data_IF_967137351781
#
_entry.id   IF_967137351781
#
_cell.length_a   1.000
_cell.length_b   1.000
_cell.length_c   1.000
_cell.angle_alpha   90.00
_cell.angle_beta   90.00
_cell.angle_gamma   90.00
#
_symmetry.space_group_name_H-M   'P 1'
#
loop_
_entity.id
_entity.type
_entity.pdbx_description
1 polymer ?
#
# COMPACT_ATOMS: atom_id res chain seq x y z
N UNK A 1 13.74 8.29 -25.74
CA UNK A 1 13.46 6.67 -25.79
C UNK A 1 11.64 7.09 -25.49
N UNK A 2 10.80 5.69 -26.60
CA UNK A 2 9.57 5.72 -25.60
C UNK A 2 9.82 4.70 -24.44
N UNK A 3 9.31 5.07 -23.51
CA UNK A 3 9.25 3.93 -22.07
C UNK A 3 7.67 3.65 -21.61
N UNK A 4 7.19 2.48 -21.30
CA UNK A 4 6.21 1.86 -20.94
C UNK A 4 6.62 1.23 -19.37
N UNK A 5 6.28 1.45 -18.16
CA UNK A 5 6.23 0.74 -16.90
C UNK A 5 4.93 0.36 -16.43
N UNK A 6 5.41 -0.93 -16.39
CA UNK A 6 4.23 -2.26 -15.67
C UNK A 6 4.16 -1.98 -13.83
N UNK A 7 3.52 -1.63 -13.14
CA UNK A 7 3.84 -1.63 -11.95
C UNK A 7 2.88 -2.62 -11.07
N UNK A 8 3.35 -3.43 -10.25
CA UNK A 8 2.96 -4.74 -9.31
C UNK A 8 3.40 -4.13 -7.95
N UNK A 9 1.77 -4.92 -7.31
CA UNK A 9 2.34 -4.51 -5.66
C UNK A 9 1.71 -3.83 -4.96
N UNK A 10 2.16 -2.99 -3.90
CA UNK A 10 1.70 -2.03 -3.03
C UNK A 10 2.10 -0.33 -3.50
N UNK A 11 1.62 0.22 -2.38
CA UNK A 11 1.86 1.78 -2.75
C UNK A 11 2.90 2.01 -2.72
N UNK A 12 4.21 1.18 -2.33
CA UNK A 12 5.57 1.35 -1.90
C UNK A 12 6.29 1.51 -3.41
N UNK A 13 5.52 0.37 -4.13
CA UNK A 13 6.17 -0.20 -5.28
C UNK A 13 5.67 1.30 -6.47
N UNK A 14 4.01 1.86 -6.18
CA UNK A 14 3.70 2.83 -6.90
C UNK A 14 4.19 3.74 -6.99
N UNK A 15 4.39 4.26 -5.77
CA UNK A 15 5.62 5.54 -5.06
C UNK A 15 7.18 5.58 -6.09
N UNK A 16 7.22 4.24 -5.71
CA UNK A 16 9.13 4.21 -7.16
C UNK A 16 8.85 3.94 -8.18
N UNK A 17 7.25 3.49 -8.55
CA UNK A 17 7.39 3.94 -10.09
C UNK A 17 6.88 5.25 -10.56
N UNK A 18 6.16 6.25 -10.00
CA UNK A 18 5.70 7.40 -10.10
C UNK A 18 7.30 8.59 -10.01
N UNK A 19 8.15 7.93 -8.56
CA UNK A 19 9.57 8.47 -9.10
C UNK A 19 10.53 8.03 -10.18
N UNK A 20 10.47 7.23 -10.54
CA UNK A 20 11.09 6.73 -11.91
C UNK A 20 10.41 7.79 -12.74
N UNK A 21 9.06 7.51 -13.37
CA UNK A 21 8.45 8.32 -14.67
C UNK A 21 8.89 9.45 -14.01
N UNK A 22 8.63 10.47 -13.49
CA UNK A 22 9.32 11.75 -13.20
C UNK A 22 10.38 12.05 -13.80
N UNK A 23 11.77 11.07 -13.19
CA UNK A 23 13.14 10.73 -13.57
C UNK A 23 13.07 10.99 -15.22
N UNK A 24 12.53 9.95 -15.76
CA UNK A 24 12.57 9.57 -17.01
C UNK A 24 12.23 11.02 -17.84
N UNK A 25 11.31 11.15 -17.70
CA UNK A 25 10.52 12.33 -17.88
C UNK A 25 11.23 13.66 -17.88
N UNK A 26 12.47 14.08 -16.82
CA UNK A 26 13.19 14.58 -16.78
C UNK A 26 14.41 14.58 -18.04
N UNK A 27 14.65 13.35 -18.15
CA UNK A 27 15.80 12.90 -19.04
C UNK A 27 15.70 13.10 -20.57
N UNK A 28 14.24 13.40 -20.80
CA UNK A 28 13.58 13.39 -22.26
C UNK A 28 13.16 12.16 -22.73
N UNK A 29 12.92 11.23 -21.65
CA UNK A 29 11.89 9.97 -22.51
C UNK A 29 10.83 10.34 -22.52
N UNK A 30 9.65 9.59 -23.41
CA UNK A 30 8.35 9.83 -23.27
C UNK A 30 7.80 8.52 -22.51
N UNK A 31 6.88 8.52 -21.93
CA UNK A 31 6.47 7.50 -21.32
C UNK A 31 4.96 7.38 -22.17
N UNK A 32 4.65 5.88 -22.31
CA UNK A 32 3.85 5.67 -23.08
C UNK A 32 2.99 4.38 -22.34
N UNK A 33 1.45 4.20 -22.49
CA UNK A 33 0.69 2.89 -21.88
C UNK A 33 1.54 2.03 -22.27
N UNK A 34 1.50 1.17 -20.68
CA UNK A 34 2.30 -0.12 -20.67
C UNK A 34 1.87 -1.63 -21.90
N UNK A 35 1.05 -1.38 -22.54
CA UNK A 35 0.27 -1.89 -23.52
C UNK A 35 0.81 -1.73 -24.39
N UNK A 36 1.17 -0.51 -25.11
CA UNK A 36 1.93 -0.47 -26.48
C UNK A 36 3.21 -0.86 -26.74
N UNK A 37 3.71 -0.71 -28.05
CA UNK A 37 5.23 -1.30 -28.06
C UNK A 37 5.77 0.11 -28.06
N UNK A 38 6.94 -0.07 -27.20
CA UNK A 38 8.27 0.72 -26.49
C UNK A 38 9.37 0.88 -26.87
N UNK A 39 10.15 1.50 -27.27
CA UNK A 39 11.74 1.42 -27.15
C UNK A 39 12.24 0.48 -25.55
N UNK A 40 11.59 0.82 -25.00
CA UNK A 40 11.88 0.27 -23.26
C UNK A 40 11.12 -0.40 -22.58
N UNK A 41 11.03 -1.19 -21.53
CA UNK A 41 9.82 -1.39 -20.72
C UNK A 41 10.76 -1.53 -19.13
N UNK A 42 10.26 -1.23 -18.43
CA UNK A 42 10.55 -1.46 -16.83
C UNK A 42 8.94 -1.71 -16.08
N UNK A 43 9.63 -3.33 -15.55
CA UNK A 43 8.88 -4.12 -14.94
C UNK A 43 9.05 -4.03 -13.24
N UNK A 44 8.63 -3.19 -12.75
CA UNK A 44 8.43 -3.06 -10.91
C UNK A 44 7.78 -4.04 -10.33
N UNK A 45 7.98 -5.33 -10.05
CA UNK A 45 7.58 -6.62 -9.63
C UNK A 45 7.01 -6.68 -7.99
N UNK A 46 6.71 -7.71 -7.78
CA UNK A 46 5.99 -7.79 -6.40
C UNK A 46 6.23 -9.02 -5.92
N UNK A 47 5.80 -9.90 -5.19
CA UNK A 47 6.28 -10.40 -4.20
C UNK A 47 5.80 -11.01 -2.67
N UNK A 48 4.71 -10.14 -2.55
CA UNK A 48 3.28 -10.30 -1.73
C UNK A 48 3.13 -11.95 -1.51
N UNK A 49 2.64 -12.28 -3.13
CA UNK A 49 1.72 -13.32 -3.21
C UNK A 49 2.07 -13.92 -4.30
N UNK A 50 2.00 -15.39 -4.42
CA UNK A 50 2.10 -16.46 -5.83
C UNK A 50 1.48 -15.92 -6.83
N UNK A 51 0.40 -15.13 -6.47
CA UNK A 51 -0.19 -14.62 -8.25
C UNK A 51 0.54 -13.81 -8.07
N UNK A 52 1.17 -12.97 -7.40
CA UNK A 52 1.70 -11.23 -7.80
C UNK A 52 3.21 -11.85 -8.01
N UNK A 53 4.20 -12.57 -7.92
CA UNK A 53 5.03 -13.88 -9.15
C UNK A 53 4.66 -14.37 -10.40
N UNK A 54 3.42 -15.13 -10.58
CA UNK A 54 3.09 -15.33 -11.61
C UNK A 54 2.82 -13.98 -12.90
N UNK A 55 2.16 -13.26 -12.54
CA UNK A 55 1.90 -11.93 -12.77
C UNK A 55 2.76 -11.04 -13.22
N UNK A 56 4.01 -11.10 -12.55
CA UNK A 56 5.31 -10.34 -12.93
C UNK A 56 6.45 -11.04 -14.06
N UNK A 57 6.31 -12.17 -14.09
CA UNK A 57 6.87 -12.98 -15.05
C UNK A 57 5.64 -13.04 -16.41
N UNK A 58 4.81 -12.89 -15.90
CA UNK A 58 3.66 -12.66 -17.08
C UNK A 58 3.83 -11.26 -17.76
N UNK A 59 4.24 -10.60 -17.31
CA UNK A 59 4.33 -8.91 -17.27
C UNK A 59 5.58 -9.15 -18.46
N UNK A 60 6.56 -9.50 -17.78
CA UNK A 60 8.55 -9.49 -18.49
C UNK A 60 7.86 -10.20 -19.96
N UNK A 61 7.36 -11.32 -19.75
CA UNK A 61 7.12 -12.22 -21.54
C UNK A 61 6.33 -11.96 -22.30
N UNK A 62 5.43 -10.44 -21.74
CA UNK A 62 4.13 -9.66 -23.25
C UNK A 62 5.50 -8.50 -23.42
N UNK A 63 6.35 -8.39 -22.62
CA UNK A 63 7.13 -6.94 -22.62
C UNK A 63 8.19 -7.59 -23.82
N UNK A 64 8.75 -8.51 -23.90
CA UNK A 64 9.12 -9.03 -25.51
C UNK A 64 8.39 -9.52 -26.89
N UNK A 65 6.75 -9.68 -26.44
CA UNK A 65 6.25 -10.15 -27.38
C UNK A 65 5.66 -8.84 -27.82
N UNK A 66 5.54 -7.51 -27.22
CA UNK A 66 4.99 -6.15 -27.71
C UNK A 66 6.28 -5.84 -28.65
N UNK A 67 7.68 -5.74 -28.58
CA UNK A 67 8.53 -5.38 -29.08
C UNK A 67 9.96 -6.00 -28.83
N UNK A 68 10.52 -6.91 -29.77
CA UNK A 68 11.08 -7.96 -29.33
C UNK A 68 12.50 -7.33 -29.55
N UNK A 69 13.00 -6.12 -30.13
CA UNK A 69 14.08 -4.99 -29.77
C UNK A 69 14.20 -4.55 -28.53
N UNK A 70 12.72 -4.40 -28.19
CA UNK A 70 13.27 -3.33 -26.51
C UNK A 70 13.67 -3.87 -25.57
N UNK A 71 14.52 -3.07 -25.06
CA UNK A 71 15.36 -3.18 -23.48
C UNK A 71 14.28 -3.87 -22.40
N UNK A 72 14.42 -4.57 -22.12
CA UNK A 72 13.37 -5.01 -20.97
C UNK A 72 14.14 -4.62 -19.42
N UNK A 73 13.54 -4.34 -18.98
CA UNK A 73 14.36 -3.94 -17.42
C UNK A 73 13.14 -4.59 -16.03
N UNK A 74 13.58 -5.33 -15.42
CA UNK A 74 12.78 -5.72 -13.59
C UNK A 74 13.62 -5.40 -12.71
N UNK A 75 12.47 -4.73 -12.08
CA UNK A 75 13.20 -4.45 -10.52
C UNK A 75 12.27 -4.76 -9.54
N UNK A 76 12.45 -4.51 -8.08
CA UNK A 76 11.40 -4.61 -7.09
C UNK A 76 11.75 -6.23 -6.61
N UNK A 77 10.76 -6.10 -5.58
CA UNK A 77 10.91 -7.17 -4.49
C UNK A 77 11.18 -8.68 -4.77
N UNK A 78 10.27 -9.03 -6.08
CA UNK A 78 10.21 -10.43 -6.43
C UNK A 78 11.74 -10.78 -7.26
N UNK A 79 12.33 -9.39 -7.55
CA UNK A 79 13.71 -9.38 -8.73
C UNK A 79 14.91 -10.13 -7.47
N UNK A 80 14.22 -8.94 -6.42
CA UNK A 80 15.32 -9.07 -5.16
C UNK A 80 15.40 -10.28 -4.19
N UNK A 81 13.98 -11.34 -4.19
CA UNK A 81 13.79 -12.78 -3.66
C UNK A 81 14.25 -13.52 -4.55
N UNK A 82 14.24 -13.79 -5.77
CA UNK A 82 14.12 -14.46 -7.15
C UNK A 82 14.63 -14.15 -8.42
N UNK A 83 16.24 -13.75 -7.97
CA UNK A 83 16.70 -13.06 -9.08
C UNK A 83 17.08 -14.05 -10.20
N UNK A 84 17.38 -15.30 -9.94
CA UNK A 84 17.74 -16.53 -10.89
C UNK A 84 16.53 -16.54 -12.02
N UNK A 85 15.29 -16.83 -11.20
CA UNK A 85 14.16 -17.20 -11.83
C UNK A 85 13.52 -15.85 -12.82
N UNK A 86 13.74 -14.60 -12.42
CA UNK A 86 13.76 -13.59 -13.47
C UNK A 86 14.85 -13.52 -14.31
N UNK A 87 16.63 -13.74 -14.01
CA UNK A 87 17.10 -14.03 -14.71
C UNK A 87 17.09 -14.72 -16.13
N UNK A 88 15.99 -16.10 -16.02
CA UNK A 88 15.68 -16.93 -17.23
C UNK A 88 14.73 -16.20 -17.74
N UNK A 89 14.14 -15.35 -18.32
CA UNK A 89 13.25 -14.24 -18.55
C UNK A 89 13.77 -13.58 -19.81
N UNK A 90 15.20 -13.48 -20.12
CA UNK A 90 16.03 -12.83 -20.53
C UNK A 90 15.74 -11.01 -20.76
N UNK A 91 15.84 -10.84 -19.55
CA UNK A 91 15.56 -9.57 -19.17
C UNK A 91 17.45 -8.60 -19.21
N UNK A 92 17.13 -7.68 -19.85
CA UNK A 92 18.57 -6.65 -19.87
C UNK A 92 19.23 -6.34 -18.99
N UNK A 93 18.18 -5.93 -17.87
CA UNK A 93 18.40 -5.45 -16.82
C UNK A 93 17.64 -5.95 -15.46
N UNK A 94 18.51 -6.48 -14.13
CA UNK A 94 17.93 -6.81 -13.12
C UNK A 94 18.24 -6.31 -11.47
N UNK A 95 17.18 -5.37 -11.25
CA UNK A 95 17.54 -4.75 -9.97
C UNK A 95 16.82 -5.46 -8.76
N UNK A 96 17.06 -5.23 -8.03
CA UNK A 96 16.38 -5.28 -6.21
C UNK A 96 15.49 -3.96 -6.28
N UNK A 97 15.45 -4.31 -5.12
CA UNK A 97 14.39 -2.91 -4.28
C UNK A 97 15.13 -1.30 -3.97
N UNK A 98 16.20 -1.41 -4.38
CA UNK A 98 17.11 0.07 -3.82
C UNK A 98 17.51 0.68 -5.56
N UNK A 99 18.36 1.77 -5.12
CA UNK A 99 19.11 2.37 -5.95
C UNK A 99 18.14 2.60 -7.18
N UNK A 100 17.28 3.31 -7.70
CA UNK A 100 16.01 3.28 -8.27
C UNK A 100 17.06 4.17 -9.33
N UNK A 101 17.77 5.55 -8.95
CA UNK A 101 18.42 6.45 -9.43
C UNK A 101 19.19 5.88 -10.46
N UNK A 102 20.33 5.23 -9.85
CA UNK A 102 21.41 3.80 -10.59
C UNK A 102 20.73 2.80 -11.15
N UNK A 103 19.46 2.96 -11.20
CA UNK A 103 18.78 1.24 -12.08
C UNK A 103 18.23 2.25 -13.08
N UNK A 104 17.76 3.62 -13.12
CA UNK A 104 17.56 4.27 -14.51
C UNK A 104 18.86 4.44 -15.53
N UNK A 105 19.83 4.95 -14.90
CA UNK A 105 21.09 5.13 -15.57
C UNK A 105 21.62 3.85 -15.90
N UNK A 106 21.62 2.41 -15.55
CA UNK A 106 21.80 1.42 -16.33
C UNK A 106 20.73 1.35 -17.37
N UNK A 107 19.59 1.34 -17.04
CA UNK A 107 18.47 0.96 -18.04
C UNK A 107 18.94 2.13 -19.53
N UNK A 108 19.32 3.59 -19.30
CA UNK A 108 19.58 3.79 -20.58
C UNK A 108 20.85 3.35 -21.09
N UNK A 109 22.25 2.80 -20.36
CA UNK A 109 22.69 1.80 -20.81
C UNK A 109 22.90 0.96 -22.09
N UNK A 110 22.02 -0.03 -20.95
CA UNK A 110 21.81 -1.63 -21.40
C UNK A 110 20.87 -1.16 -22.76
N UNK A 111 20.40 0.31 -22.88
CA UNK A 111 19.62 0.37 -24.56
C UNK A 111 20.63 0.39 -25.53
N UNK A 112 21.75 0.62 -25.00
CA UNK A 112 22.92 0.80 -26.26
C UNK A 112 24.02 -0.81 -26.15
N UNK A 113 24.37 -1.12 -24.88
CA UNK A 113 25.57 -2.23 -24.75
C UNK A 113 23.67 -3.63 -24.57
N UNK A 114 24.13 -4.83 -25.28
CA UNK A 114 23.70 -5.76 -25.33
C UNK A 114 24.09 -6.85 -24.27
N UNK A 115 24.81 -6.36 -23.39
CA UNK A 115 24.90 -7.59 -22.28
C UNK A 115 24.09 -7.52 -21.28
N UNK A 116 23.41 -8.20 -20.36
CA UNK A 116 22.80 -8.69 -19.34
C UNK A 116 23.57 -8.00 -18.13
N UNK A 117 22.44 -6.72 -17.39
CA UNK A 117 23.58 -5.99 -16.55
C UNK A 117 22.61 -6.34 -15.18
N UNK A 118 23.41 -6.70 -14.07
CA UNK A 118 22.58 -7.08 -12.32
C UNK A 118 22.93 -5.62 -11.55
N UNK A 119 22.12 -5.19 -11.02
CA UNK A 119 22.38 -4.59 -9.57
C UNK A 119 21.70 -4.90 -8.49
N UNK A 120 22.19 -5.38 -7.73
CA UNK A 120 21.57 -6.70 -7.02
C UNK A 120 23.00 -6.33 -5.59
N UNK A 121 21.99 -5.61 -4.79
CA UNK A 121 23.10 -5.95 -3.04
C UNK A 121 22.01 -6.50 -1.99
N UNK A 122 22.61 -6.57 -0.53
CA UNK A 122 22.28 -7.43 0.23
C UNK A 122 21.30 -6.88 1.00
N UNK A 123 19.69 -6.45 0.86
CA UNK A 123 18.67 -5.92 1.55
C UNK A 123 18.76 -5.60 2.74
N UNK A 124 19.57 -6.57 3.56
CA UNK A 124 19.71 -7.13 4.85
C UNK A 124 20.72 -5.91 5.66
N UNK A 125 21.58 -5.70 4.58
CA UNK A 125 22.50 -4.69 5.15
C UNK A 125 22.42 -3.56 4.58
N UNK A 126 21.17 -2.47 3.81
CA UNK A 126 20.81 -1.50 3.77
C UNK A 126 20.85 -0.69 5.12
N UNK A 127 21.22 0.09 4.90
CA UNK A 127 21.20 1.49 6.25
C UNK A 127 20.19 3.05 6.21
N UNK A 128 20.55 3.33 4.45
CA UNK A 128 20.14 4.25 4.10
C UNK A 128 18.67 4.50 3.63
N UNK A 129 17.74 5.44 3.93
CA UNK A 129 16.39 5.60 3.22
C UNK A 129 16.87 6.03 2.16
N UNK A 130 16.38 5.94 0.64
CA UNK A 130 16.19 6.58 -0.75
C UNK A 130 15.21 7.50 -0.85
N UNK A 131 15.96 8.77 -0.51
CA UNK A 131 15.22 9.91 -0.93
C UNK A 131 14.86 10.10 -2.69
N UNK A 132 13.40 9.54 -2.88
CA UNK A 132 12.55 9.88 -4.19
C UNK A 132 11.92 11.09 -4.36
N UNK A 133 12.20 11.51 -5.65
CA UNK A 133 11.27 12.63 -5.71
C UNK A 133 9.80 12.11 -5.68
N UNK A 134 8.96 12.97 -4.92
CA UNK A 134 7.52 12.66 -4.87
C UNK A 134 6.53 14.00 -5.72
N UNK A 135 5.11 13.43 -5.78
CA UNK A 135 4.64 14.41 -6.86
C UNK A 135 4.82 14.22 -8.33
N UNK A 136 4.96 15.33 -9.05
CA UNK A 136 4.85 15.69 -10.62
C UNK A 136 4.02 14.63 -10.97
N UNK A 137 2.65 14.11 -10.83
CA UNK A 137 1.80 13.63 -11.63
C UNK A 137 0.36 14.86 -11.72
N UNK A 138 0.37 16.11 -12.43
CA UNK A 138 -0.58 16.66 -12.23
C UNK A 138 -2.09 16.55 -12.65
N UNK A 139 -2.35 15.21 -12.94
CA UNK A 139 -3.70 14.72 -13.35
C UNK A 139 -4.11 14.23 -11.95
N UNK A 140 -3.30 13.66 -11.03
CA UNK A 140 -3.61 12.40 -9.66
C UNK A 140 -3.86 13.77 -8.59
N UNK A 141 -5.36 13.64 -7.71
CA UNK A 141 -5.81 14.79 -6.91
C UNK A 141 -4.73 13.92 -5.62
N UNK A 142 -4.63 12.65 -5.09
CA UNK A 142 -3.74 12.01 -4.36
C UNK A 142 -2.18 12.01 -4.37
N UNK A 143 -1.49 12.50 -3.61
CA UNK A 143 0.02 12.03 -3.51
C UNK A 143 0.14 11.04 -2.81
N UNK A 144 1.44 10.59 -3.05
CA UNK A 144 2.15 9.06 -1.92
C UNK A 144 3.07 9.98 -1.67
N UNK A 145 3.38 9.78 -0.43
CA UNK A 145 4.92 10.35 -0.02
C UNK A 145 5.52 8.81 1.16
N UNK A 146 6.61 7.89 0.57
CA UNK A 146 7.46 6.74 1.20
C UNK A 146 7.86 7.83 2.39
N UNK A 147 7.57 7.42 3.65
CA UNK A 147 8.14 7.97 4.89
C UNK A 147 9.04 6.56 5.34
N UNK A 148 8.62 5.32 5.06
CA UNK A 148 9.49 4.58 5.83
C UNK A 148 9.46 3.61 4.88
N UNK A 149 10.83 2.45 4.86
CA UNK A 149 10.95 1.22 3.69
C UNK A 149 11.80 0.36 5.28
N UNK A 150 11.41 -1.02 4.60
CA UNK A 150 12.26 -2.46 5.46
C UNK A 150 10.98 -2.23 6.71
N UNK A 151 11.53 -3.23 7.40
CA UNK A 151 10.36 -4.18 8.30
C UNK A 151 11.58 -5.25 9.17
N UNK A 152 11.78 -5.55 10.67
CA UNK A 152 12.46 -6.07 11.06
C UNK A 152 11.39 -7.43 12.01
N UNK A 153 10.11 -6.96 11.46
CA UNK A 153 8.99 -8.05 12.46
C UNK A 153 9.44 -9.81 12.24
N UNK A 154 9.51 -10.07 10.71
CA UNK A 154 10.02 -11.48 10.03
C UNK A 154 8.70 -12.14 10.62
N UNK A 155 7.59 -12.14 10.39
CA UNK A 155 6.51 -12.56 10.06
C UNK A 155 6.55 -14.17 9.80
N UNK A 156 6.50 -14.99 10.41
CA UNK A 156 6.32 -16.40 9.48
C UNK A 156 6.10 -16.47 8.25
N UNK A 157 5.17 -15.75 7.91
CA UNK A 157 4.82 -15.62 6.51
C UNK A 157 5.40 -14.74 5.42
N UNK A 158 5.79 -13.85 6.15
CA UNK A 158 6.69 -12.69 5.08
C UNK A 158 8.31 -12.68 4.11
N UNK A 159 7.54 -12.66 3.37
CA UNK A 159 9.69 -12.30 2.35
C UNK A 159 9.99 -11.23 2.51
N UNK A 160 9.08 -9.93 2.85
CA UNK A 160 9.73 -8.38 2.81
C UNK A 160 11.05 -8.23 3.61
N UNK A 161 11.06 -8.62 4.78
CA UNK A 161 12.05 -8.43 5.40
C UNK A 161 13.56 -8.98 4.32
N UNK A 162 13.65 -9.88 4.23
CA UNK A 162 14.38 -10.31 2.98
C UNK A 162 14.71 -9.43 1.54
N UNK A 163 13.38 -8.69 0.99
CA UNK A 163 13.19 -8.09 -0.18
C UNK A 163 13.58 -6.85 0.77
N UNK A 164 13.14 -5.85 1.49
CA UNK A 164 13.63 -4.92 1.89
C UNK A 164 14.52 -4.22 2.67
N UNK A 165 14.98 -5.15 3.35
CA UNK A 165 15.68 -5.20 4.61
C UNK A 165 15.45 -4.56 5.95
N UNK A 166 16.07 -3.86 6.73
CA UNK A 166 15.59 -2.94 8.24
C UNK A 166 14.81 -2.13 7.92
N UNK A 167 14.31 -1.42 8.75
CA UNK A 167 13.58 -0.35 8.98
C UNK A 167 14.35 0.97 8.70
N UNK A 168 13.88 1.34 7.79
CA UNK A 168 15.13 2.90 7.41
C UNK A 168 13.67 4.22 7.26
N UNK A 169 14.16 5.39 7.68
CA UNK A 169 13.16 6.30 7.80
C UNK A 169 13.35 7.24 7.21
N UNK A 170 12.81 8.19 6.44
CA UNK A 170 12.82 9.18 5.54
C UNK A 170 12.83 10.66 6.93
N UNK A 171 14.03 11.48 6.74
CA UNK A 171 13.99 11.90 7.72
C UNK A 171 13.15 13.44 7.97
N UNK A 172 12.58 13.88 8.99
CA UNK A 172 11.81 14.58 9.74
C UNK A 172 11.53 15.89 8.26
N UNK A 173 12.50 16.57 8.40
CA UNK A 173 13.06 17.70 7.61
C UNK A 173 12.77 17.76 6.13
N UNK A 174 13.03 16.79 5.14
CA UNK A 174 12.60 16.10 4.10
C UNK A 174 11.32 15.74 3.82
N UNK A 175 10.73 14.84 4.97
CA UNK A 175 9.01 14.99 4.89
C UNK A 175 8.47 16.19 4.89
N UNK A 176 8.61 16.68 5.49
CA UNK A 176 8.15 18.28 5.70
C UNK A 176 7.97 18.72 4.43
N UNK A 177 9.23 19.13 3.79
CA UNK A 177 9.61 20.01 2.75
C UNK A 177 8.76 19.17 1.78
N UNK A 178 9.11 17.61 1.29
CA UNK A 178 8.31 17.16 0.15
C UNK A 178 6.59 17.08 0.43
N UNK A 179 6.20 17.36 2.03
CA UNK A 179 5.21 17.63 1.65
C UNK A 179 4.34 19.55 1.21
N UNK A 180 5.12 20.05 1.44
CA UNK A 180 4.87 21.41 1.43
C UNK A 180 5.04 21.77 -0.49
N UNK A 181 6.34 21.00 -0.86
CA UNK A 181 6.38 21.01 -2.44
C UNK A 181 4.69 21.02 -3.01
N UNK A 182 4.27 18.92 -2.38
CA UNK A 182 2.96 18.60 -3.00
C UNK A 182 1.96 19.42 -3.01
N UNK A 183 2.08 20.59 -1.70
CA UNK A 183 0.79 21.52 -1.19
C UNK A 183 0.94 22.36 -2.27
N UNK A 184 2.11 22.80 -2.96
CA UNK A 184 2.55 24.13 -4.08
C UNK A 184 2.07 23.40 -5.28
N UNK A 185 2.26 21.73 -5.52
CA UNK A 185 1.41 21.31 -6.77
C UNK A 185 0.51 21.04 -6.92
N UNK A 186 -0.86 21.51 -6.12
CA UNK A 186 -2.28 21.11 -5.69
C UNK A 186 -3.02 19.87 -5.49
N UNK A 187 -1.93 18.97 -5.25
CA UNK A 187 -2.77 17.52 -4.11
C UNK A 187 -4.03 18.23 -3.62
N UNK A 188 -4.39 17.24 -2.90
CA UNK A 188 -5.53 17.67 -2.21
C UNK A 188 -5.54 16.45 -1.14
N UNK A 189 -5.21 15.37 -1.37
CA UNK A 189 -4.89 14.77 -0.11
C UNK A 189 -3.42 14.34 -0.56
N UNK A 190 -2.46 13.64 0.80
CA UNK A 190 -1.30 13.05 1.16
C UNK A 190 -1.31 11.49 1.65
N UNK A 191 -1.07 10.49 1.05
CA UNK A 191 -1.50 9.25 1.45
C UNK A 191 0.06 8.88 1.82
N UNK A 192 0.35 8.97 3.41
CA UNK A 192 1.64 8.45 3.71
C UNK A 192 2.02 6.85 3.69
N UNK A 193 2.84 6.69 3.00
CA UNK A 193 3.14 5.05 2.86
C UNK A 193 4.57 4.58 3.00
N UNK A 194 5.04 3.39 3.51
CA UNK A 194 5.78 2.54 3.87
C UNK A 194 5.56 1.21 3.76
N UNK A 195 6.45 0.39 4.15
CA UNK A 195 6.52 -1.05 4.35
C UNK A 195 5.86 -1.06 5.84
N UNK A 196 6.01 -1.11 6.83
CA UNK A 196 5.39 -0.49 7.86
C UNK A 196 5.69 0.84 8.57
N UNK A 197 5.09 1.83 8.33
CA UNK A 197 4.95 3.08 8.59
C UNK A 197 4.53 3.36 10.23
N UNK A 198 4.72 2.58 10.79
CA UNK A 198 4.94 2.48 12.42
C UNK A 198 5.99 2.43 13.41
N UNK A 199 6.69 2.05 12.42
CA UNK A 199 8.31 1.90 12.61
C UNK A 199 9.04 2.74 12.51
N UNK A 200 8.48 3.89 11.59
CA UNK A 200 9.00 5.38 11.53
C UNK A 200 10.36 5.65 13.00
N UNK A 201 10.86 6.66 12.54
CA UNK A 201 11.80 6.55 13.63
C UNK A 201 12.64 5.78 14.93
N UNK A 202 12.56 4.59 14.09
CA UNK A 202 12.60 3.96 15.20
C UNK A 202 14.53 3.62 14.91
N UNK A 203 14.85 3.73 13.43
CA UNK A 203 16.25 4.03 13.15
C UNK A 203 17.04 5.39 13.02
N UNK A 204 16.22 6.06 13.61
CA UNK A 204 16.77 7.70 13.81
C UNK A 204 17.28 7.92 15.16
N UNK A 205 16.94 7.32 16.07
CA UNK A 205 17.71 7.04 17.46
C UNK A 205 17.54 9.18 18.03
N UNK A 206 16.92 9.67 17.61
CA UNK A 206 16.60 10.86 18.45
C UNK A 206 15.55 11.15 18.99
N UNK A 207 14.70 9.65 19.04
CA UNK A 207 12.90 9.99 20.33
C UNK A 207 11.94 10.53 19.43
N UNK A 208 11.80 10.23 18.09
CA UNK A 208 10.54 10.66 17.22
C UNK A 208 10.21 9.32 17.28
N UNK A 209 9.14 9.82 17.03
CA UNK A 209 8.05 8.65 16.49
C UNK A 209 6.86 8.90 15.24
N UNK A 210 5.90 7.82 15.09
CA UNK A 210 5.31 8.30 13.89
C UNK A 210 4.20 9.06 14.42
N UNK A 211 3.96 9.55 15.65
CA UNK A 211 2.71 10.77 15.86
C UNK A 211 3.70 12.28 15.51
N UNK A 212 4.87 12.38 15.78
CA UNK A 212 5.64 13.45 15.60
C UNK A 212 6.26 13.66 14.36
N UNK A 213 5.88 13.03 13.23
CA UNK A 213 5.95 12.74 11.98
C UNK A 213 4.45 13.42 11.69
N UNK A 214 3.49 12.55 11.84
CA UNK A 214 2.56 13.06 11.68
C UNK A 214 1.78 14.80 12.07
N UNK A 215 2.63 15.02 13.25
CA UNK A 215 1.94 16.69 13.62
C UNK A 215 2.86 17.79 12.58
N UNK A 216 4.25 17.40 11.97
CA UNK A 216 4.80 18.11 11.56
C UNK A 216 4.46 17.84 10.19
N UNK A 217 4.27 17.59 9.26
CA UNK A 217 3.71 16.77 8.27
C UNK A 217 2.11 17.25 8.29
N UNK A 218 1.34 17.24 8.98
CA UNK A 218 0.11 18.19 9.45
C UNK A 218 0.03 19.42 8.78
N UNK A 219 1.20 19.72 9.62
CA UNK A 219 1.17 21.53 9.99
C UNK A 219 1.40 21.90 8.02
N UNK A 220 2.36 21.24 7.61
CA UNK A 220 3.04 21.63 6.76
C UNK A 220 2.25 21.22 5.29
N UNK A 221 1.43 20.05 5.60
CA UNK A 221 -0.02 20.17 4.42
C UNK A 221 -1.30 21.39 4.84
N UNK A 222 -1.45 21.84 5.30
CA UNK A 222 -2.33 22.81 5.49
C UNK A 222 -3.39 22.66 5.68
N UNK A 223 -4.12 22.79 4.67
CA UNK A 223 -5.47 22.60 3.89
C UNK A 223 -5.51 20.86 3.14
N UNK A 224 -4.48 20.66 2.67
CA UNK A 224 -4.48 19.32 2.06
C UNK A 224 -4.74 17.91 3.39
N UNK A 225 -5.56 17.10 2.67
CA UNK A 225 -6.08 15.84 3.57
C UNK A 225 -4.88 14.97 3.99
N UNK A 226 -4.92 14.36 5.20
CA UNK A 226 -3.58 13.32 5.65
C UNK A 226 -3.85 11.83 5.58
N UNK A 227 -3.87 11.03 4.52
CA UNK A 227 -4.13 9.68 5.06
C UNK A 227 -3.11 8.81 5.19
N UNK A 228 -3.22 7.73 6.24
CA UNK A 228 -2.39 6.93 6.91
C UNK A 228 -2.21 5.35 5.87
N UNK A 229 -1.12 4.52 5.37
CA UNK A 229 -0.53 3.71 4.68
C UNK A 229 -1.03 2.77 6.14
N UNK A 230 -0.95 1.22 5.92
CA UNK A 230 -0.92 0.15 7.06
C UNK A 230 -0.12 0.68 8.52
N UNK A 231 -1.19 0.17 9.72
CA UNK A 231 -0.27 0.45 10.90
C UNK A 231 -0.71 -0.60 11.95
N UNK A 232 0.69 -0.84 12.00
CA UNK A 232 0.40 -2.06 13.24
C UNK A 232 -0.48 -1.25 14.74
N UNK A 233 -1.25 -2.50 15.25
CA UNK A 233 -2.10 -2.41 16.43
C UNK A 233 -0.98 -1.65 17.59
N UNK A 234 0.32 -1.96 18.09
CA UNK A 234 0.90 -1.52 19.37
C UNK A 234 1.03 0.15 18.81
N UNK A 235 0.84 0.65 17.56
CA UNK A 235 1.05 2.13 17.64
C UNK A 235 0.11 3.02 17.78
N UNK A 236 -1.31 2.57 18.48
CA UNK A 236 -2.55 3.11 18.61
C UNK A 236 -2.09 3.10 19.92
N UNK A 237 -1.95 3.86 20.70
CA UNK A 237 -2.02 3.92 22.38
C UNK A 237 -2.89 5.04 22.55
N UNK A 238 -3.19 5.83 23.81
CA UNK A 238 -4.21 6.52 23.89
C UNK A 238 -3.42 7.53 24.17
N UNK A 239 -1.46 7.72 24.20
CA UNK A 239 -0.90 9.18 23.77
C UNK A 239 -1.14 9.47 22.46
N UNK A 240 -1.29 8.37 21.75
CA UNK A 240 -1.28 8.53 19.46
C UNK A 240 -2.36 9.36 19.34
N UNK A 241 -3.89 8.31 20.12
CA UNK A 241 -4.96 8.86 19.85
C UNK A 241 -5.53 9.88 20.46
N UNK A 242 -4.65 10.70 21.23
CA UNK A 242 -4.99 11.94 21.71
C UNK A 242 -4.54 13.10 21.16
N UNK A 243 -2.97 13.09 20.20
CA UNK A 243 -2.19 14.08 19.97
C UNK A 243 -2.92 14.01 17.82
N UNK A 244 -3.01 12.43 17.85
CA UNK A 244 -3.67 12.32 15.98
C UNK A 244 -5.29 12.82 15.71
N UNK A 245 -5.80 13.18 16.94
CA UNK A 245 -7.36 13.56 17.16
C UNK A 245 -7.15 15.03 16.79
N UNK A 246 -5.91 15.31 17.31
CA UNK A 246 -6.31 17.08 16.97
C UNK A 246 -5.75 17.76 15.71
N UNK A 247 -5.31 17.08 14.85
CA UNK A 247 -4.65 17.20 13.41
C UNK A 247 -6.09 17.24 12.60
N UNK A 248 -6.50 18.53 11.97
CA UNK A 248 -7.69 18.97 11.48
C UNK A 248 -7.57 18.36 9.96
N UNK A 249 -6.98 18.17 9.41
CA UNK A 249 -6.80 17.30 8.02
C UNK A 249 -5.95 15.84 8.27
N UNK A 250 -6.15 15.22 9.43
CA UNK A 250 -6.01 13.67 9.25
C UNK A 250 -7.54 13.28 8.98
N UNK A 251 -7.12 12.34 7.68
CA UNK A 251 -8.49 11.30 7.65
C UNK A 251 -8.91 10.29 9.11
N UNK A 252 -9.89 10.21 9.24
CA UNK A 252 -10.26 9.33 10.45
C UNK A 252 -10.37 7.43 9.70
N UNK A 253 -9.83 7.04 8.72
CA UNK A 253 -9.36 5.98 8.04
C UNK A 253 -8.10 5.48 9.00
N UNK A 254 -8.72 3.60 9.04
CA UNK A 254 -7.51 3.51 9.88
C UNK A 254 -7.01 1.97 9.81
N UNK A 255 -6.27 1.46 8.60
CA UNK A 255 -5.90 0.51 8.25
C UNK A 255 -5.15 -0.39 9.66
N UNK A 256 -5.81 -1.26 10.29
CA UNK A 256 -4.76 -1.73 11.20
C UNK A 256 -4.74 -3.81 10.77
N UNK A 257 -3.60 -3.85 10.73
CA UNK A 257 -2.49 -4.83 10.08
C UNK A 257 -3.23 -6.32 10.88
N UNK A 258 -4.31 -6.84 10.93
CA UNK A 258 -5.15 -8.02 12.09
C UNK A 258 -4.03 -9.45 11.80
N UNK A 259 -4.24 -9.74 10.40
CA UNK A 259 -3.89 -11.09 9.88
C UNK A 259 -4.44 -12.20 10.34
N UNK A 260 -5.04 -12.56 11.70
CA UNK A 260 -5.63 -13.40 12.67
C UNK A 260 -6.53 -12.79 13.66
N UNK A 261 -7.52 -13.50 13.61
CA UNK A 261 -8.51 -13.04 14.99
C UNK A 261 -8.35 -14.18 16.39
N UNK A 262 -7.14 -15.06 15.92
CA UNK A 262 -6.71 -16.30 17.18
C UNK A 262 -5.10 -16.04 17.66
N UNK A 263 -5.58 -15.79 18.90
CA UNK A 263 -4.06 -15.69 19.73
C UNK A 263 -2.68 -16.65 19.27
N UNK A 264 -3.50 -18.10 18.73
CA UNK A 264 -2.39 -19.10 19.04
C UNK A 264 -2.18 -18.86 17.19
N UNK A 265 -3.00 -18.25 16.36
CA UNK A 265 -2.44 -18.23 15.21
C UNK A 265 -1.52 -16.97 14.82
N UNK A 266 -1.80 -16.00 15.56
CA UNK A 266 -1.21 -14.92 15.60
C UNK A 266 0.22 -15.07 16.09
N UNK A 267 0.47 -16.05 17.70
CA UNK A 267 1.52 -16.80 18.01
C UNK A 267 2.10 -16.91 16.59
N UNK A 268 1.77 -18.22 16.13
CA UNK A 268 2.45 -19.12 15.22
C UNK A 268 2.96 -17.78 13.46
N UNK A 269 2.21 -16.96 13.13
CA UNK A 269 2.39 -15.63 12.41
C UNK A 269 3.97 -14.90 13.16
N UNK A 270 4.40 -15.35 14.38
CA UNK A 270 5.07 -14.53 15.32
C UNK A 270 4.42 -12.65 14.86
N UNK A 271 3.22 -12.34 15.37
CA UNK A 271 2.98 -10.93 15.61
C UNK A 271 3.28 -10.26 17.04
N UNK A 272 3.36 -9.89 17.02
CA UNK A 272 3.82 -8.98 18.18
C UNK A 272 2.41 -8.56 19.25
N UNK A 273 1.24 -8.72 18.64
CA UNK A 273 0.07 -8.64 19.68
C UNK A 273 -0.55 -9.39 19.60
N UNK A 274 -1.56 -9.88 20.71
CA UNK A 274 -2.77 -10.46 20.76
C UNK A 274 -4.37 -9.70 20.28
N UNK A 275 -5.23 -10.68 20.37
CA UNK A 275 -6.19 -10.12 20.01
C UNK A 275 -7.16 -9.13 21.05
N UNK A 276 -6.78 -9.32 22.40
CA UNK A 276 -7.22 -8.26 23.25
C UNK A 276 -6.27 -6.47 23.03
N UNK A 277 -5.03 -6.84 22.75
CA UNK A 277 -4.23 -5.55 22.23
C UNK A 277 -4.60 -5.26 20.97
N UNK A 278 -5.28 -5.43 20.26
CA UNK A 278 -5.69 -5.41 18.90
C UNK A 278 -6.92 -4.79 19.27
N UNK A 279 -7.98 -5.18 20.02
CA UNK A 279 -9.21 -5.02 20.16
C UNK A 279 -9.23 -3.06 21.12
N UNK A 280 -8.48 -3.40 21.97
CA UNK A 280 -7.98 -2.34 22.48
C UNK A 280 -7.80 -1.12 21.70
N UNK A 281 -6.90 -1.08 20.39
CA UNK A 281 -6.61 -0.38 19.62
C UNK A 281 -7.72 0.12 18.79
N UNK A 282 -8.73 -0.55 18.26
CA UNK A 282 -10.03 -0.19 17.93
C UNK A 282 -10.91 0.46 18.68
N UNK A 283 -10.53 0.19 20.23
CA UNK A 283 -11.54 0.96 20.91
C UNK A 283 -11.26 2.33 21.20
N UNK A 284 -9.74 2.49 21.44
CA UNK A 284 -8.89 4.13 21.40
C UNK A 284 -9.76 4.85 20.00
N UNK A 285 -9.35 4.04 18.61
CA UNK A 285 -10.12 4.80 17.41
C UNK A 285 -11.29 5.23 17.64
N UNK A 286 -12.40 4.65 18.02
CA UNK A 286 -13.52 4.70 18.10
C UNK A 286 -13.83 5.96 18.66
N UNK A 287 -13.17 5.74 20.44
CA UNK A 287 -13.52 7.06 21.25
C UNK A 287 -12.80 8.49 20.86
N UNK A 288 -11.95 8.45 20.20
CA UNK A 288 -10.99 9.54 19.80
C UNK A 288 -11.38 10.34 18.64
N UNK A 289 -11.87 9.21 17.79
CA UNK A 289 -12.43 9.82 16.44
C UNK A 289 -13.95 9.52 16.24
N UNK A 290 -14.23 10.09 15.51
CA UNK A 290 -15.96 10.45 15.61
C UNK A 290 -16.10 9.27 13.93
N UNK A 291 -17.08 8.27 14.30
CA UNK A 291 -17.17 6.58 12.61
C UNK A 291 -15.85 6.81 12.61
N UNK A 292 -14.15 6.67 12.83
CA UNK A 292 -13.53 5.99 11.95
C UNK A 292 -13.68 5.06 11.21
N UNK A 293 -13.30 5.29 9.73
CA UNK A 293 -13.05 3.80 8.87
C UNK A 293 -12.17 3.04 9.92
N UNK A 294 -12.20 1.70 10.25
CA UNK A 294 -10.93 0.40 11.03
C UNK A 294 -11.04 -0.48 9.92
N UNK A 295 -10.28 -0.48 8.92
CA UNK A 295 -10.27 -1.73 8.13
C UNK A 295 -8.73 -2.00 8.53
N UNK A 296 -8.83 -3.60 7.81
CA UNK A 296 -7.93 -4.62 7.90
C UNK A 296 -7.46 -5.70 6.93
N UNK A 297 -6.54 -6.40 7.11
CA UNK A 297 -6.02 -7.71 6.66
C UNK A 297 -6.32 -9.05 7.71
N UNK A 298 -7.29 -9.76 6.72
CA UNK A 298 -7.23 -11.25 7.72
C UNK A 298 -6.59 -12.15 6.15
N UNK A 299 -5.61 -13.51 7.01
CA UNK A 299 -5.15 -14.56 6.01
C UNK A 299 -6.18 -15.63 6.67
N UNK A 300 -6.90 -16.56 5.71
CA UNK A 300 -7.09 -17.33 5.42
C UNK A 300 -6.66 -18.93 5.36
N UNK A 301 -6.72 -20.10 6.49
CA UNK A 301 -6.11 -20.86 6.29
C UNK A 301 -4.21 -20.77 6.02
N UNK A 302 -3.73 -20.20 6.81
CA UNK A 302 -3.15 -20.63 7.15
C UNK A 302 -2.42 -21.65 8.37
N UNK A 303 -1.09 -22.09 7.89
CA UNK A 303 -0.78 -23.85 8.57
C UNK A 303 -1.28 -24.01 10.00
N UNK A 304 -1.47 -25.43 9.94
CA UNK A 304 -1.84 -25.82 11.17
C UNK A 304 -3.33 -24.94 12.04
N UNK A 305 -3.54 -23.93 11.49
CA UNK A 305 -5.11 -23.18 11.97
C UNK A 305 -6.14 -23.83 11.53
N UNK A 306 -6.25 -24.89 13.48
CA UNK A 306 -7.12 -25.41 13.64
C UNK A 306 -8.90 -25.03 12.68
N UNK A 307 -9.81 -25.89 12.45
CA UNK A 307 -10.99 -25.29 12.82
C UNK A 307 -11.99 -24.11 13.88
N UNK A 308 -10.95 -24.77 14.96
CA UNK A 308 -11.77 -23.93 16.70
C UNK A 308 -10.68 -22.76 16.33
N UNK A 309 -9.67 -22.46 15.97
CA UNK A 309 -8.51 -21.21 15.89
C UNK A 309 -9.56 -20.07 14.70
N UNK A 310 -10.10 -20.78 13.39
CA UNK A 310 -10.61 -20.17 12.57
C UNK A 310 -11.96 -19.31 12.85
N UNK A 311 -12.88 -20.39 13.69
CA UNK A 311 -14.31 -20.27 14.48
C UNK A 311 -13.86 -18.82 15.66
N UNK A 312 -12.62 -18.90 16.33
CA UNK A 312 -12.77 -17.88 16.98
C UNK A 312 -11.96 -16.45 15.85
N UNK A 313 -11.19 -16.50 15.23
CA UNK A 313 -11.26 -15.51 14.37
C UNK A 313 -12.36 -14.56 13.46
N UNK A 314 -13.71 -15.29 13.51
CA UNK A 314 -14.44 -15.39 12.65
C UNK A 314 -15.57 -14.63 13.78
N UNK A 315 -15.39 -15.03 15.10
CA UNK A 315 -16.36 -14.40 15.91
C UNK A 315 -15.42 -13.15 16.13
N UNK A 316 -13.84 -13.25 16.19
CA UNK A 316 -13.40 -11.94 16.66
C UNK A 316 -13.86 -10.42 15.62
N UNK A 317 -13.72 -11.01 14.18
CA UNK A 317 -14.00 -9.64 13.05
C UNK A 317 -15.15 -9.40 13.40
N UNK A 318 -16.22 -10.09 13.52
CA UNK A 318 -17.33 -9.66 13.88
C UNK A 318 -17.29 -8.24 15.41
N UNK A 319 -16.85 -8.98 15.99
CA UNK A 319 -16.97 -8.14 17.74
C UNK A 319 -16.07 -6.62 17.15
N UNK A 320 -15.22 -7.05 16.52
CA UNK A 320 -14.35 -5.69 15.85
C UNK A 320 -15.31 -4.98 15.06
N UNK A 321 -16.26 -5.44 14.17
CA UNK A 321 -16.99 -4.71 12.99
C UNK A 321 -16.21 -3.52 12.54
N UNK A 322 -15.88 -4.25 11.60
CA UNK A 322 -14.52 -3.47 10.34
C UNK A 322 -15.69 -2.67 9.43
N UNK A 323 -15.08 -1.48 9.14
CA UNK A 323 -15.48 -0.97 7.77
C UNK A 323 -15.17 -1.06 6.38
N UNK A 324 -14.60 -2.01 6.63
CA UNK A 324 -13.73 -3.01 5.41
C UNK A 324 -12.32 -3.78 5.72
N UNK A 325 -12.84 -5.02 4.43
CA UNK A 325 -11.72 -6.04 5.06
C UNK A 325 -11.04 -6.74 3.90
N UNK A 326 -9.56 -6.56 3.52
CA UNK A 326 -8.95 -7.30 2.76
C UNK A 326 -8.80 -8.76 2.93
N UNK A 327 -8.77 -9.63 2.92
CA UNK A 327 -9.38 -10.81 2.89
C UNK A 327 -8.38 -12.27 1.50
N UNK A 328 -7.72 -12.73 2.20
CA UNK A 328 -6.48 -13.33 0.49
C UNK A 328 -6.35 -15.12 1.72
N UNK A 329 -6.44 -16.10 1.04
CA UNK A 329 -6.03 -17.22 1.68
C UNK A 329 -4.41 -17.19 1.24
N UNK A 330 -4.40 -17.88 2.39
CA UNK A 330 -2.63 -18.07 2.77
C UNK A 330 -1.95 -18.12 1.56
N UNK A 331 -1.19 -17.54 0.73
CA UNK A 331 -0.03 -17.88 0.27
C UNK A 331 1.25 -17.99 0.34
N UNK A 332 1.74 -19.38 0.38
CA UNK A 332 2.94 -19.93 0.47
C UNK A 332 4.07 -19.21 0.11
N UNK A 333 5.41 -18.81 0.57
CA UNK A 333 6.21 -17.77 0.40
C UNK A 333 7.96 -18.78 0.66
N UNK A 334 8.60 -19.45 -0.40
CA UNK A 334 9.95 -19.87 -0.53
C UNK A 334 10.74 -19.33 0.35
N UNK A 335 11.66 -19.82 1.62
CA UNK A 335 12.33 -19.18 2.45
C UNK A 335 11.58 -18.89 3.56
N UNK A 336 10.64 -18.78 3.82
CA UNK A 336 9.57 -18.18 4.97
C UNK A 336 9.40 -19.51 5.95
N UNK A 337 9.15 -19.21 6.98
CA UNK A 337 9.33 -20.36 8.02
C UNK A 337 7.64 -20.92 7.90
N UNK A 338 6.74 -20.05 7.45
CA UNK A 338 5.25 -21.01 7.62
C UNK A 338 5.37 -21.76 6.25
N UNK A 339 6.43 -21.88 5.42
CA UNK A 339 6.72 -22.31 4.36
C UNK A 339 6.45 -23.58 4.25
N UNK A 340 7.89 -24.07 5.65
CA UNK A 340 8.03 -25.61 6.24
C UNK A 340 7.00 -26.11 6.40
N UNK A 341 5.75 -25.62 6.97
CA UNK A 341 5.03 -26.03 7.68
C UNK A 341 3.93 -27.12 7.28
N UNK A 342 2.88 -28.10 7.56
CA UNK A 342 2.13 -28.48 7.04
C UNK A 342 1.00 -28.07 5.93
N UNK A 343 0.71 -27.49 4.56
CA UNK A 343 -0.22 -26.90 4.07
C UNK A 343 -1.57 -27.28 4.17
N UNK A 344 -2.42 -26.34 3.84
CA UNK A 344 -4.05 -26.60 3.81
C UNK A 344 -3.76 -27.05 2.10
N UNK A 345 -4.99 -27.82 1.94
CA UNK A 345 -5.30 -28.05 0.20
C UNK A 345 -6.03 -26.79 0.22
N UNK A 346 -6.30 -26.38 -1.25
CA UNK A 346 -7.00 -24.99 -2.00
C UNK A 346 -8.55 -24.87 -1.97
N UNK A 347 -8.97 -26.07 -1.08
CA UNK A 347 -10.42 -26.26 -0.98
C UNK A 347 -10.39 -25.80 0.48
N UNK A 348 -9.35 -25.93 1.05
CA UNK A 348 -9.97 -25.11 2.99
C UNK A 348 -9.43 -23.98 2.69
N UNK A 349 -8.78 -23.56 2.14
CA UNK A 349 -7.88 -22.48 1.67
C UNK A 349 -9.24 -21.54 1.22
N UNK A 350 -9.77 -21.82 0.50
CA UNK A 350 -11.49 -20.90 -0.40
C UNK A 350 -12.45 -21.10 0.51
N UNK A 351 -12.83 -22.23 1.29
CA UNK A 351 -13.89 -22.39 1.52
C UNK A 351 -13.65 -21.42 3.19
N UNK A 352 -12.58 -21.29 4.09
CA UNK A 352 -11.93 -20.33 4.91
C UNK A 352 -12.80 -18.55 4.27
N UNK A 353 -11.82 -18.23 3.34
CA UNK A 353 -11.90 -17.23 2.27
C UNK A 353 -13.51 -16.56 2.33
N UNK A 354 -14.07 -17.84 1.67
CA UNK A 354 -15.61 -17.86 1.14
C UNK A 354 -16.39 -17.09 2.09
N UNK A 355 -16.05 -17.39 3.20
CA UNK A 355 -17.22 -17.22 4.63
C UNK A 355 -16.46 -15.87 5.52
N UNK A 356 -15.12 -15.92 5.50
CA UNK A 356 -14.81 -14.23 6.38
C UNK A 356 -15.17 -13.17 5.10
N UNK A 357 -15.19 -13.73 3.84
CA UNK A 357 -15.53 -12.54 2.91
C UNK A 357 -17.05 -12.30 2.95
N UNK A 358 -18.16 -13.40 3.37
CA UNK A 358 -19.60 -13.25 3.40
C UNK A 358 -19.75 -12.29 4.95
N UNK A 359 -18.58 -12.44 5.63
CA UNK A 359 -19.08 -11.72 7.40
C UNK A 359 -18.67 -10.57 6.51
N UNK A 360 -17.33 -10.13 5.99
CA UNK A 360 -16.55 -9.01 5.81
C UNK A 360 -18.06 -8.16 5.36
N UNK A 361 -18.44 -8.43 4.04
CA UNK A 361 -19.93 -7.72 2.93
C UNK A 361 -20.89 -7.23 4.17
N UNK A 362 -21.16 -7.89 4.96
CA UNK A 362 -22.20 -8.11 5.68
C UNK A 362 -21.96 -6.71 7.41
N UNK A 363 -20.25 -6.57 7.47
CA UNK A 363 -20.08 -5.39 8.33
C UNK A 363 -19.60 -4.05 7.27
N UNK A 364 -19.52 -4.83 6.32
CA UNK A 364 -19.29 -3.20 5.28
C UNK A 364 -19.88 -2.71 4.78
N UNK A 365 -21.63 -3.61 4.54
CA UNK A 365 -22.83 -3.26 4.21
C UNK A 365 -23.46 -2.22 5.20
N UNK A 366 -23.24 -2.31 6.57
CA UNK A 366 -23.49 -2.03 7.76
C UNK A 366 -23.21 -0.38 8.12
N UNK A 367 -21.79 -0.50 7.74
CA UNK A 367 -21.04 0.63 8.04
C UNK A 367 -21.25 1.48 6.73
N UNK A 368 -21.80 1.17 5.99
CA UNK A 368 -21.94 2.28 4.91
C UNK A 368 -23.27 2.82 4.79
N UNK A 369 -24.77 1.96 5.73
CA UNK A 369 -25.73 2.26 6.21
C UNK A 369 -25.59 3.09 6.90
N UNK A 370 -24.57 2.96 7.74
CA UNK A 370 -24.30 4.35 9.20
C UNK A 370 -23.69 5.58 8.59
N UNK A 371 -23.43 5.82 7.32
CA UNK A 371 -22.81 6.94 6.36
C UNK A 371 -24.30 7.48 6.23
N UNK A 372 -25.27 6.93 5.63
CA UNK A 372 -26.54 7.66 5.67
C UNK A 372 -26.77 8.42 5.93
N UNK A 373 -27.54 9.62 5.34
CA UNK A 373 -27.82 11.22 5.78
C UNK A 373 -26.56 12.02 6.89
N UNK A 374 -24.95 11.56 6.69
CA UNK A 374 -24.07 12.16 7.05
C UNK A 374 -23.58 13.04 5.89
N UNK A 375 -23.03 14.54 5.81
CA UNK A 375 -22.27 14.98 5.22
C UNK A 375 -20.64 14.77 5.61
N UNK A 376 -19.98 14.43 4.27
CA UNK A 376 -18.84 14.32 4.23
C UNK A 376 -18.02 15.47 3.11
N UNK A 377 -16.58 15.75 3.40
CA UNK A 377 -15.94 16.55 2.40
C UNK A 377 -15.28 15.65 1.34
N UNK A 378 -16.06 15.23 0.25
CA UNK A 378 -15.66 14.60 -0.53
C UNK A 378 -14.74 15.00 -1.45
N UNK A 379 -13.19 14.12 -1.73
CA UNK A 379 -12.60 14.65 -3.12
C UNK A 379 -12.76 14.01 -3.98
N UNK A 380 -13.23 14.80 -5.42
CA UNK A 380 -13.46 14.12 -6.13
C UNK A 380 -12.36 13.80 -7.30
N UNK A 381 -12.42 12.36 -8.03
CA UNK A 381 -11.48 12.11 -8.78
C UNK A 381 -10.99 11.82 -9.89
N UNK A 382 -12.14 10.91 -10.32
CA UNK A 382 -12.88 10.83 -11.58
C UNK A 382 -13.95 10.63 -12.15
N UNK A 383 -14.42 11.24 -13.54
CA UNK A 383 -15.77 11.37 -13.85
C UNK A 383 -15.94 10.14 -14.98
N UNK A 384 -16.94 9.67 -15.03
CA UNK A 384 -17.25 8.69 -16.25
C UNK A 384 -18.87 8.70 -16.44
N UNK A 385 -19.16 9.01 -17.90
CA UNK A 385 -20.51 9.09 -18.12
C UNK A 385 -21.58 10.03 -17.02
N UNK A 386 -20.94 11.42 -16.64
CA UNK A 386 -21.37 12.22 -15.84
C UNK A 386 -21.84 12.17 -14.67
N UNK A 387 -21.07 11.05 -14.01
CA UNK A 387 -20.77 10.18 -12.97
C UNK A 387 -19.44 10.88 -12.36
N UNK A 388 -19.21 11.40 -11.55
CA UNK A 388 -18.14 11.73 -10.95
C UNK A 388 -18.26 10.77 -9.57
N UNK A 389 -16.96 10.15 -9.45
CA UNK A 389 -16.40 9.43 -8.23
C UNK A 389 -15.47 10.41 -6.96
N UNK A 390 -15.57 9.90 -5.88
CA UNK A 390 -14.45 10.55 -4.91
C UNK A 390 -14.63 9.70 -3.67
N UNK A 391 -13.77 9.52 -2.94
CA UNK A 391 -13.48 9.76 -1.63
C UNK A 391 -13.91 10.72 -0.43
N UNK A 392 -14.61 10.24 0.38
CA UNK A 392 -15.05 10.34 1.44
C UNK A 392 -13.36 10.57 2.81
N UNK A 393 -13.49 11.52 3.56
CA UNK A 393 -12.41 11.33 4.69
C UNK A 393 -12.07 9.62 5.11
N UNK A 394 -13.46 8.90 5.49
CA UNK A 394 -13.50 7.68 5.88
C UNK A 394 -12.88 6.76 4.78
N UNK A 395 -12.68 6.90 3.82
CA UNK A 395 -12.27 6.29 2.39
C UNK A 395 -13.69 5.66 1.72
N UNK A 396 -14.85 5.94 2.40
CA UNK A 396 -15.82 5.29 1.37
C UNK A 396 -15.83 5.95 -0.25
N UNK A 397 -16.20 5.37 -1.26
CA UNK A 397 -16.22 6.15 -2.51
C UNK A 397 -17.81 6.48 -2.49
N UNK A 398 -17.65 7.83 -3.34
CA UNK A 398 -18.83 8.35 -3.45
C UNK A 398 -19.30 8.87 -4.78
N UNK A 399 -20.20 8.86 -5.02
CA UNK A 399 -20.93 9.18 -6.58
C UNK A 399 -21.74 9.92 -6.26
N UNK A 400 -21.82 10.89 -7.65
CA UNK A 400 -22.29 11.91 -7.09
C UNK A 400 -22.93 12.51 -9.20
N UNK A 401 -24.13 12.95 -9.67
CA UNK A 401 -23.77 13.30 -10.94
C UNK A 401 -23.76 14.81 -10.66
N UNK A 402 -22.67 15.46 -11.49
CA UNK A 402 -22.09 16.66 -11.57
C UNK A 402 -21.66 17.08 -12.42
N UNK A 403 -20.99 18.30 -12.72
CA UNK A 403 -19.93 18.32 -13.87
C UNK A 403 -18.72 19.27 -13.11
N UNK A 404 -17.66 19.09 -13.85
CA UNK A 404 -16.52 19.89 -13.46
C UNK A 404 -16.09 19.71 -11.58
N UNK A 405 -16.07 18.44 -11.10
CA UNK A 405 -15.27 18.07 -9.60
C UNK A 405 -14.45 17.72 -9.84
N UNK A 406 -13.51 17.35 -10.40
CA UNK A 406 -12.00 16.79 -10.60
C UNK A 406 -11.14 17.55 -9.63
N UNK A 407 -10.47 17.27 -8.77
CA UNK A 407 -9.53 17.59 -7.87
C UNK A 407 -10.65 19.02 -6.92
N UNK A 408 -11.51 18.52 -6.84
CA UNK A 408 -12.77 19.27 -5.94
C UNK A 408 -12.58 18.37 -4.43
N UNK A 409 -12.83 19.07 -3.02
CA UNK A 409 -13.28 18.68 -2.00
C UNK A 409 -14.37 19.74 -1.99
N UNK A 410 -15.35 18.77 -2.21
CA UNK A 410 -16.91 19.12 -1.83
C UNK A 410 -17.78 18.28 -0.72
N UNK A 411 -18.75 19.11 -0.07
CA UNK A 411 -19.34 18.89 1.38
C UNK A 411 -20.47 18.29 0.47
N UNK A 412 -20.88 16.87 0.64
CA UNK A 412 -21.74 16.17 -0.10
C UNK A 412 -22.60 15.01 1.05
N UNK A 413 -23.55 15.69 0.81
CA UNK A 413 -24.78 14.61 1.78
C UNK A 413 -25.38 13.57 1.49
N UNK A 414 -24.55 12.37 2.10
CA UNK A 414 -24.93 11.16 1.38
C UNK A 414 -26.38 10.73 1.97
N UNK A 415 -27.08 10.14 0.42
CA UNK A 415 -28.89 9.95 0.36
C UNK A 415 -28.86 8.13 0.54
N UNK A 416 -28.04 7.45 0.02
CA UNK A 416 -28.06 5.82 -0.52
C UNK A 416 -26.47 5.39 -0.62
N UNK A 417 -27.15 4.24 -1.29
CA UNK A 417 -26.25 3.48 -1.44
C UNK A 417 -26.25 2.57 -2.79
N UNK A 418 -25.56 2.78 -3.57
CA UNK A 418 -25.30 1.27 -4.66
C UNK A 418 -24.13 0.69 -4.69
N UNK A 419 -24.42 -0.79 -4.51
CA UNK A 419 -23.48 -1.19 -4.53
C UNK A 419 -22.13 -1.06 -2.98
N UNK A 420 -21.13 -1.05 -3.24
CA UNK A 420 -20.06 -0.99 -2.20
C UNK A 420 -20.05 0.76 -2.39
N UNK A 421 -21.00 1.58 -3.19
CA UNK A 421 -20.68 3.11 -2.80
C UNK A 421 -21.48 4.04 -2.47
N UNK A 422 -21.21 4.96 -2.03
CA UNK A 422 -22.13 5.67 -1.01
C UNK A 422 -23.08 6.66 -2.31
N UNK A 423 -23.93 6.88 -2.88
CA UNK A 423 -24.60 8.26 -3.56
C UNK A 423 -24.91 8.91 -2.53
N UNK A 424 -24.65 10.56 -3.39
CA UNK A 424 -24.73 11.19 -2.76
C UNK A 424 -25.17 12.45 -3.68
N UNK A 425 -25.46 13.54 -2.98
CA UNK A 425 -25.91 15.49 -3.08
C UNK A 425 -24.86 16.28 -2.36
N UNK A 426 -24.58 17.11 -3.85
CA UNK A 426 -23.91 18.40 -3.56
C UNK A 426 -24.92 19.10 -2.55
N UNK A 427 -23.94 19.81 -0.96
CA UNK A 427 -24.89 20.51 -0.40
C UNK A 427 -24.57 22.45 -0.76
#
# INVERSE_FOLDING_TARGET
MRVAIYTLGCKVNQYETQAMEQELLRRGHTLVPAETEADGYIVNTCSVTAISDKKSRQMIRRCHKLNPNAVVAACGCYVQTHPEVVAALDVDLLAGTGDRMAFLDLFEQAAHEKEPVRLLNDALRRREFEVLPAGGMAERTRAMLKVEDGCVNFCTYCSIPYARGPVRSLPLATAVAQTEQLRREGYRELVLTGIEISSWGHDLKNGESLIDLLEAVSAAAGDMRLRLGSLEPRTITEDFCRRASKLPNLCPHFHLSLQSGCDETLRRMNRKYDTARFYESVTLLRQYFHRPAVTTDLICGFPDETNREFEQTMAFIEKCAFADMHIFPYSVRPGTKAAELVQFSAAVKEERTRRAVAVARTMHRAYLEGCVGQTYPVLYEQEKDGLYTGHAPNYCEVCVRAEDLHNKIIDTKIVGIDGDALIGELT
#
